data_IF_067773693890
#
_entry.id   IF_067773693890
#
_cell.length_a   1.000
_cell.length_b   1.000
_cell.length_c   1.000
_cell.angle_alpha   90.00
_cell.angle_beta   90.00
_cell.angle_gamma   90.00
#
_symmetry.space_group_name_H-M   'P 1'
#
loop_
_entity.id
_entity.type
_entity.pdbx_description
1 polymer ?
#
# COMPACT_ATOMS: atom_id res chain seq x y z
N UNK A 1 -9.71 -3.15 9.94
CA UNK A 1 -10.96 -3.76 9.62
C UNK A 1 -11.85 -3.22 8.07
N UNK A 2 -11.58 -1.60 8.20
CA UNK A 2 -12.61 -1.00 7.10
C UNK A 2 -11.53 -1.38 5.79
N UNK A 3 -10.12 -1.46 5.62
CA UNK A 3 -9.42 -1.93 4.23
C UNK A 3 -9.68 -3.33 3.82
N UNK A 4 -10.03 -4.17 4.28
CA UNK A 4 -11.10 -5.70 3.70
C UNK A 4 -12.09 -5.18 2.80
N UNK A 5 -13.32 -4.16 3.09
CA UNK A 5 -14.18 -4.24 2.45
C UNK A 5 -14.31 -3.76 1.31
N UNK A 6 -13.34 -2.64 0.62
CA UNK A 6 -13.69 -2.22 -0.40
C UNK A 6 -12.59 -2.60 -1.42
N UNK A 7 -11.82 -2.49 -1.08
CA UNK A 7 -10.22 -3.08 -1.92
C UNK A 7 -9.79 -4.27 -2.02
N UNK A 8 -10.54 -5.22 -0.82
CA UNK A 8 -9.94 -6.96 -0.67
C UNK A 8 -8.76 -7.25 -0.66
N UNK A 9 -7.75 -6.16 -0.04
CA UNK A 9 -6.46 -6.47 -0.01
C UNK A 9 -6.12 -7.21 1.16
N UNK A 10 -5.66 -8.60 1.53
CA UNK A 10 -5.24 -9.47 2.32
C UNK A 10 -4.30 -8.82 3.69
N UNK A 11 -4.54 -9.06 4.73
CA UNK A 11 -3.62 -8.36 5.66
C UNK A 11 -2.05 -9.10 5.36
N UNK A 12 -1.79 -9.87 4.76
CA UNK A 12 -1.24 -10.76 4.52
C UNK A 12 -0.15 -9.88 3.27
N UNK A 13 -0.74 -9.60 2.21
CA UNK A 13 -0.07 -8.85 1.21
C UNK A 13 -0.01 -7.47 1.46
N UNK A 14 -0.16 -6.61 2.94
CA UNK A 14 -0.32 -5.86 3.63
C UNK A 14 0.89 -5.53 4.10
N UNK A 15 0.88 -6.58 4.86
CA UNK A 15 2.33 -6.89 5.70
C UNK A 15 3.58 -6.86 4.89
N UNK A 16 3.47 -8.00 4.15
CA UNK A 16 4.72 -8.12 2.60
C UNK A 16 4.93 -6.44 1.85
N UNK A 17 4.12 -5.64 1.74
CA UNK A 17 4.30 -4.69 1.15
C UNK A 17 4.96 -3.96 2.17
N UNK A 18 4.46 -3.94 3.65
CA UNK A 18 5.13 -2.70 4.97
C UNK A 18 6.56 -3.12 5.26
N UNK A 19 6.90 -4.92 5.31
CA UNK A 19 8.12 -5.18 5.16
C UNK A 19 8.71 -5.14 4.55
N UNK A 20 8.84 -4.83 2.91
CA UNK A 20 9.25 -5.07 2.04
C UNK A 20 9.95 -2.71 1.39
N UNK A 21 8.74 -2.20 2.56
CA UNK A 21 8.90 -0.96 2.44
C UNK A 21 10.06 -0.54 3.57
N UNK A 22 9.65 -1.17 4.67
CA UNK A 22 11.15 -1.02 6.17
C UNK A 22 11.86 -1.24 5.35
N UNK A 23 12.47 -2.77 4.65
CA UNK A 23 13.59 -3.35 4.43
C UNK A 23 14.64 -1.54 3.57
N UNK A 24 13.83 -0.96 2.98
CA UNK A 24 14.49 -0.27 1.90
C UNK A 24 14.37 1.32 2.43
N UNK A 25 13.87 1.34 3.73
CA UNK A 25 13.49 2.66 4.56
C UNK A 25 14.93 3.31 5.05
N UNK A 26 15.89 3.04 4.01
CA UNK A 26 17.21 4.27 4.15
C UNK A 26 17.56 5.37 4.97
N UNK A 27 16.18 6.02 4.92
CA UNK A 27 15.95 7.61 5.48
C UNK A 27 15.55 7.52 6.52
N UNK A 28 15.15 5.88 7.12
CA UNK A 28 14.73 6.00 8.31
C UNK A 28 13.40 6.78 9.08
N UNK A 29 12.34 7.03 7.84
CA UNK A 29 11.38 7.54 7.68
C UNK A 29 10.54 7.27 8.50
N UNK A 30 9.72 6.05 7.97
CA UNK A 30 9.55 4.74 8.52
C UNK A 30 9.49 4.25 10.16
N UNK A 31 10.66 4.02 10.73
CA UNK A 31 11.41 3.61 11.75
C UNK A 31 10.99 4.56 12.43
N UNK A 32 10.53 4.11 13.79
CA UNK A 32 9.87 4.93 15.08
C UNK A 32 10.92 5.17 15.59
N UNK A 33 10.62 6.03 15.75
CA UNK A 33 11.72 7.29 16.71
C UNK A 33 10.91 7.97 17.96
N UNK A 34 11.87 8.48 18.90
CA UNK A 34 11.28 9.15 20.11
C UNK A 34 10.91 10.38 19.58
N UNK A 35 10.28 11.25 20.12
CA UNK A 35 9.88 12.75 20.16
C UNK A 35 10.94 13.51 20.99
N UNK A 36 11.30 14.89 20.88
CA UNK A 36 11.37 15.56 21.96
C UNK A 36 11.05 15.92 23.35
N UNK A 37 10.00 15.54 23.35
CA UNK A 37 9.25 14.95 24.68
C UNK A 37 10.07 13.64 25.20
N UNK A 38 10.33 12.79 24.26
CA UNK A 38 10.69 11.32 25.03
C UNK A 38 9.74 10.31 24.88
N UNK A 39 8.93 10.71 24.03
CA UNK A 39 7.52 9.99 23.90
C UNK A 39 7.45 9.28 22.90
N UNK A 40 6.89 7.67 22.49
CA UNK A 40 7.31 7.33 21.00
C UNK A 40 6.15 7.64 20.05
N UNK A 41 6.93 8.30 18.97
CA UNK A 41 6.03 8.53 17.39
C UNK A 41 5.63 7.47 17.17
N UNK A 42 4.70 8.17 16.02
CA UNK A 42 3.88 7.14 15.38
C UNK A 42 4.70 5.65 14.85
N UNK A 43 4.08 5.07 14.98
CA UNK A 43 4.50 3.42 14.50
C UNK A 43 4.44 3.19 13.13
N UNK A 44 5.56 2.56 12.20
CA UNK A 44 5.98 2.65 10.91
C UNK A 44 4.34 1.98 10.25
N UNK A 45 4.01 0.87 10.82
CA UNK A 45 2.43 0.70 10.30
C UNK A 45 1.18 1.53 10.68
N UNK A 46 1.16 2.21 11.70
CA UNK A 46 0.45 3.42 11.54
C UNK A 46 0.65 4.32 10.06
N UNK A 47 1.67 5.30 9.97
CA UNK A 47 2.13 5.88 9.15
C UNK A 47 1.17 5.08 7.85
N UNK A 48 1.92 3.89 7.47
CA UNK A 48 1.86 3.26 5.76
C UNK A 48 0.00 3.08 6.13
N UNK A 49 -0.68 2.62 7.28
CA UNK A 49 -2.23 2.48 6.89
C UNK A 49 -3.07 4.06 5.98
N UNK A 50 -2.07 5.00 7.13
CA UNK A 50 -2.77 6.84 6.61
C UNK A 50 -2.80 6.85 5.23
N UNK A 51 -1.24 6.61 4.83
CA UNK A 51 -0.80 6.55 3.63
C UNK A 51 -2.17 5.98 2.55
N UNK A 52 -1.80 4.70 2.62
CA UNK A 52 -3.11 4.11 2.11
C UNK A 52 -4.37 3.87 2.02
N UNK A 53 -5.30 4.23 3.26
CA UNK A 53 -6.39 4.62 3.44
C UNK A 53 -6.41 6.63 2.52
N UNK A 54 -5.61 7.42 2.31
CA UNK A 54 -5.74 8.70 1.85
C UNK A 54 -5.74 8.23 0.22
N UNK A 55 -4.73 7.49 -0.32
CA UNK A 55 -4.93 6.82 -1.67
C UNK A 55 -6.07 6.31 -1.99
N UNK A 56 -6.75 4.79 -1.31
CA UNK A 56 -7.80 4.56 -1.58
C UNK A 56 -9.24 4.94 -1.59
N UNK A 57 -9.52 5.93 -0.73
CA UNK A 57 -10.25 6.74 -0.67
C UNK A 57 -10.46 8.10 -1.02
N UNK A 58 -9.45 8.55 -1.54
CA UNK A 58 -9.57 10.15 -1.70
C UNK A 58 -10.12 10.61 -0.79
N UNK A 59 -9.26 10.53 0.69
CA UNK A 59 -9.69 11.35 1.31
C UNK A 59 -8.73 12.17 2.18
N UNK A 60 -9.03 13.36 2.38
CA UNK A 60 -8.23 14.55 2.64
C UNK A 60 -7.58 14.36 3.62
N UNK A 61 -6.36 14.57 3.76
CA UNK A 61 -5.25 13.97 4.80
C UNK A 61 -6.00 14.73 6.40
N UNK A 62 -6.54 15.39 6.70
CA UNK A 62 -7.65 15.84 7.62
C UNK A 62 -8.73 14.61 8.20
N UNK A 63 -9.11 13.97 7.05
CA UNK A 63 -10.32 12.67 7.25
C UNK A 63 -9.10 11.66 7.84
N UNK A 64 -7.94 11.68 7.46
CA UNK A 64 -7.12 10.28 7.75
C UNK A 64 -6.54 10.61 9.33
N UNK A 65 -6.87 12.10 10.09
CA UNK A 65 -6.29 12.52 11.37
C UNK A 65 -7.53 11.41 12.56
N UNK A 66 -8.87 11.40 12.06
CA UNK A 66 -9.83 10.67 12.75
C UNK A 66 -9.61 9.57 13.21
N UNK A 67 -8.73 8.64 12.47
CA UNK A 67 -8.76 7.29 12.54
C UNK A 67 -7.15 6.98 12.98
N UNK A 68 -6.23 7.43 13.13
CA UNK A 68 -5.20 7.29 13.44
C UNK A 68 -4.25 8.41 14.64
N UNK A 69 -4.88 9.50 14.39
CA UNK A 69 -5.14 10.29 15.71
C UNK A 69 -3.46 11.01 15.24
N UNK A 70 -2.84 11.41 14.12
CA UNK A 70 -1.88 12.32 13.57
C UNK A 70 -2.26 13.10 12.71
N UNK A 71 -1.69 14.26 13.44
CA UNK A 71 -1.75 15.67 12.86
C UNK A 71 -1.47 15.82 11.22
N UNK A 72 -2.62 16.35 10.04
CA UNK A 72 -2.54 16.50 8.96
C UNK A 72 -0.98 16.40 8.33
N UNK A 73 -0.37 17.19 8.39
CA UNK A 73 1.23 17.45 7.70
C UNK A 73 1.94 15.76 7.91
N UNK A 74 1.53 15.17 8.80
CA UNK A 74 2.28 13.71 8.70
C UNK A 74 1.67 12.90 7.71
N UNK A 75 0.45 12.72 8.39
CA UNK A 75 -0.62 11.97 7.48
C UNK A 75 -0.32 12.14 5.70
N UNK A 76 -0.11 13.24 5.27
CA UNK A 76 0.48 13.71 4.02
C UNK A 76 1.73 13.02 3.83
N UNK A 77 2.98 13.79 4.78
CA UNK A 77 3.90 13.07 4.19
C UNK A 77 3.99 12.35 3.99
N UNK A 78 3.80 11.25 5.28
CA UNK A 78 3.34 9.79 5.12
C UNK A 78 3.07 9.58 3.50
N UNK A 79 1.76 9.76 3.38
CA UNK A 79 1.16 9.80 1.75
C UNK A 79 2.40 9.42 0.53
N UNK A 80 3.14 10.26 0.81
CA UNK A 80 4.17 10.99 -0.30
C UNK A 80 5.34 9.74 0.10
N UNK A 81 5.97 10.03 1.03
CA UNK A 81 6.99 8.29 1.27
C UNK A 81 6.36 7.33 1.20
N UNK A 82 5.39 7.39 1.32
CA UNK A 82 4.92 5.84 0.89
C UNK A 82 4.79 5.50 -0.67
N UNK A 83 4.23 6.22 -0.94
CA UNK A 83 4.20 6.02 -2.44
C UNK A 83 5.64 5.89 -3.35
N UNK A 84 6.24 7.02 -2.90
CA UNK A 84 7.88 6.66 -3.58
C UNK A 84 8.31 5.76 -3.00
N UNK A 85 8.30 4.88 -2.16
CA UNK A 85 8.83 3.54 -1.13
C UNK A 85 7.84 2.65 -2.61
N UNK A 86 6.99 2.37 -2.35
CA UNK A 86 6.17 1.51 -3.30
C UNK A 86 6.85 1.57 -4.75
N UNK A 87 6.97 2.89 -5.39
CA UNK A 87 7.33 2.63 -6.41
C UNK A 87 9.21 2.39 -6.85
N UNK A 88 9.69 2.64 -5.50
CA UNK A 88 11.65 2.55 -5.44
C UNK A 88 11.59 0.57 -5.43
N UNK A 89 10.23 0.27 -4.62
CA UNK A 89 10.60 -1.60 -4.19
C UNK A 89 9.69 -1.60 -5.23
N UNK A 90 8.86 -1.58 -6.05
CA UNK A 90 7.68 -2.36 -6.79
C UNK A 90 7.69 -2.13 -8.20
N UNK A 91 8.60 -0.78 -8.53
CA UNK A 91 7.75 -0.22 -9.48
C UNK A 91 8.69 -0.96 -10.85
N UNK A 92 9.66 -1.01 -10.83
CA UNK A 92 10.32 -2.13 -12.00
C UNK A 92 9.77 -3.44 -12.24
N UNK A 93 8.92 -4.54 -10.99
CA UNK A 93 7.95 -5.54 -11.30
C UNK A 93 6.71 -5.01 -12.08
N UNK A 94 6.04 -3.98 -11.43
CA UNK A 94 4.81 -4.06 -11.29
C UNK A 94 4.05 -2.82 -11.79
N UNK A 95 4.84 -1.99 -12.11
CA UNK A 95 4.64 -0.54 -12.94
C UNK A 95 5.20 -0.39 -14.31
N UNK A 96 5.72 -1.70 -15.19
CA UNK A 96 6.13 -1.64 -16.45
C UNK A 96 4.83 -2.24 -17.09
N UNK A 97 4.71 -1.63 -18.02
CA UNK A 97 4.22 -2.91 -18.91
C UNK A 97 4.72 -4.29 -18.93
N UNK A 98 2.76 -5.10 -18.82
CA UNK A 98 3.30 -7.13 -19.54
C UNK A 98 4.34 -7.02 -19.56
N UNK A 99 5.40 -8.17 -19.98
CA UNK A 99 5.87 -8.82 -20.70
C UNK A 99 5.27 -10.12 -21.27
N UNK A 100 5.89 -10.81 -22.14
CA UNK A 100 4.87 -12.39 -22.44
C UNK A 100 4.56 -13.37 -21.54
N UNK A 101 5.30 -13.17 -20.65
CA UNK A 101 5.36 -14.37 -19.42
C UNK A 101 4.01 -13.49 -18.57
N UNK A 102 4.49 -12.21 -18.11
CA UNK A 102 3.55 -11.99 -17.53
C UNK A 102 1.75 -12.22 -17.89
N UNK A 103 1.92 -12.15 -19.11
CA UNK A 103 0.80 -11.99 -19.92
C UNK A 103 -0.11 -13.56 -20.13
N UNK A 104 1.07 -14.28 -20.10
CA UNK A 104 0.46 -15.79 -20.46
C UNK A 104 0.22 -16.74 -18.57
N UNK A 105 0.67 -15.77 -17.54
CA UNK A 105 0.36 -15.73 -16.27
C UNK A 105 -0.95 -15.56 -15.71
N UNK A 106 -1.26 -13.87 -16.34
CA UNK A 106 -2.40 -13.09 -16.39
C UNK A 106 -3.58 -14.40 -17.43
N UNK A 107 -3.65 -14.90 -18.25
CA UNK A 107 -4.20 -15.45 -19.55
C UNK A 107 -4.55 -17.11 -18.63
N UNK A 108 -3.61 -17.62 -18.20
CA UNK A 108 -3.91 -19.12 -17.44
C UNK A 108 -5.37 -18.74 -16.11
N UNK A 109 -4.70 -18.05 -15.23
CA UNK A 109 -5.49 -17.63 -14.26
C UNK A 109 -6.72 -17.36 -14.67
N UNK A 110 -7.06 -15.97 -15.96
CA UNK A 110 -7.86 -15.92 -16.30
C UNK A 110 -8.71 -17.06 -16.87
N UNK A 111 -8.35 -18.19 -17.83
CA UNK A 111 -9.04 -19.58 -17.89
C UNK A 111 -9.75 -20.28 -17.14
N UNK A 112 -8.72 -20.25 -16.30
CA UNK A 112 -9.43 -21.14 -14.80
C UNK A 112 -10.88 -21.07 -14.39
N UNK A 113 -10.73 -18.82 -14.78
CA UNK A 113 -11.93 -18.25 -13.88
C UNK A 113 -13.15 -18.24 -14.96
N UNK A 114 -12.79 -18.67 -16.10
CA UNK A 114 -13.47 -18.19 -17.10
C UNK A 114 -13.86 -17.28 -17.38
N UNK A 115 -12.47 -16.18 -17.61
CA UNK A 115 -12.65 -14.83 -18.11
C UNK A 115 -13.40 -13.82 -17.74
N UNK A 116 -13.78 -13.65 -15.80
CA UNK A 116 -14.79 -12.91 -15.40
C UNK A 116 -14.64 -11.17 -15.92
N UNK A 117 -13.68 -10.84 -17.00
CA UNK A 117 -13.13 -9.56 -17.25
C UNK A 117 -12.40 -9.71 -18.52
N UNK A 118 -11.25 -8.26 -18.67
CA UNK A 118 -10.96 -8.11 -19.50
C UNK A 118 -9.25 -8.50 -18.87
N UNK A 119 -8.23 -8.49 -19.54
CA UNK A 119 -6.94 -8.78 -19.18
C UNK A 119 -6.67 -7.54 -18.48
N UNK A 120 -5.96 -7.49 -17.34
CA UNK A 120 -5.73 -5.99 -16.37
C UNK A 120 -6.72 -5.83 -15.46
N UNK A 121 -8.04 -6.40 -15.37
CA UNK A 121 -8.94 -5.87 -14.41
C UNK A 121 -8.80 -6.20 -13.72
N UNK A 122 -9.06 -5.44 -12.46
CA UNK A 122 -8.87 -5.73 -10.82
C UNK A 122 -10.14 -7.13 -10.76
N UNK A 123 -11.15 -6.96 -11.13
CA UNK A 123 -12.05 -7.92 -11.56
C UNK A 123 -11.56 -9.70 -11.25
N UNK A 124 -10.50 -9.64 -12.24
CA UNK A 124 -9.66 -10.55 -12.53
C UNK A 124 -8.96 -11.25 -10.98
N UNK A 125 -8.22 -10.55 -10.16
CA UNK A 125 -7.43 -10.86 -9.05
C UNK A 125 -7.73 -11.66 -8.61
N UNK A 126 -6.65 -12.10 -7.56
CA UNK A 126 -7.13 -13.64 -6.61
C UNK A 126 -7.19 -12.70 -5.26
N UNK A 127 -8.77 -13.30 -4.93
CA UNK A 127 -8.93 -13.25 -3.46
C UNK A 127 -8.64 -14.41 -2.82
N UNK A 128 -7.58 -14.72 -1.97
CA UNK A 128 -7.24 -15.56 -1.19
C UNK A 128 -7.08 -14.53 0.48
#
# INVERSE_FOLDING_TARGET
LLFMHKFRMSRNLFKRIADSILEHDYDGYFTQKRSASGALGLHPLQKMTAAMRMLTYGIAADGADEYIRSAEATNLESCKKFVIKVYEVFGERYLRSPNEEDIARLLAIGEERGFPGMLGSIDCMVSE
#
